data_IF_504626668947
#
_entry.id   IF_504626668947
#
_cell.length_a   1.000
_cell.length_b   1.000
_cell.length_c   1.000
_cell.angle_alpha   90.00
_cell.angle_beta   90.00
_cell.angle_gamma   90.00
#
_symmetry.space_group_name_H-M   'P 1'
#
loop_
_entity.id
_entity.type
_entity.pdbx_description
1 polymer ?
#
# COMPACT_ATOMS: atom_id res chain seq x y z
N UNK A 1 -19.35 23.97 16.39
CA UNK A 1 -20.41 23.52 17.46
C UNK A 1 -21.53 21.85 16.59
N UNK A 2 -20.70 21.30 16.89
CA UNK A 2 -21.30 19.99 16.34
C UNK A 2 -22.30 18.69 17.25
N UNK A 3 -22.74 18.37 17.19
CA UNK A 3 -23.81 17.92 18.07
C UNK A 3 -23.05 16.38 19.00
N UNK A 4 -22.09 16.03 19.81
CA UNK A 4 -22.27 14.76 20.45
C UNK A 4 -23.40 13.83 20.71
N UNK A 5 -23.85 13.55 19.67
CA UNK A 5 -24.91 12.25 20.09
C UNK A 5 -25.21 11.32 19.11
N UNK A 6 -24.40 11.03 18.05
CA UNK A 6 -24.47 9.96 17.21
C UNK A 6 -23.99 8.17 17.21
N UNK A 7 -24.81 7.75 17.73
CA UNK A 7 -24.22 6.30 18.03
C UNK A 7 -24.12 5.62 16.48
N UNK A 8 -22.99 5.29 16.81
CA UNK A 8 -22.92 4.48 15.46
C UNK A 8 -23.56 3.08 14.79
N UNK A 9 -24.44 2.75 13.55
CA UNK A 9 -25.27 1.98 13.53
C UNK A 9 -25.09 0.89 13.60
N UNK A 10 -25.99 0.33 13.99
CA UNK A 10 -25.67 -1.12 14.84
C UNK A 10 -25.80 -2.12 14.05
N UNK A 11 -24.81 -3.00 14.04
CA UNK A 11 -24.52 -4.34 12.82
C UNK A 11 -25.65 -4.94 12.20
N UNK A 12 -25.71 -5.11 11.20
CA UNK A 12 -26.93 -5.60 10.31
C UNK A 12 -26.99 -6.69 10.83
N UNK A 13 -28.29 -7.18 11.31
CA UNK A 13 -28.41 -8.32 11.54
C UNK A 13 -28.85 -9.32 10.35
N UNK A 14 -28.13 -10.11 9.77
CA UNK A 14 -28.64 -11.08 8.77
C UNK A 14 -29.31 -12.05 9.52
N UNK A 15 -30.22 -11.89 9.20
CA UNK A 15 -31.56 -12.73 9.30
C UNK A 15 -31.09 -13.83 8.22
N UNK A 16 -30.82 -15.27 8.60
CA UNK A 16 -31.16 -15.97 6.79
C UNK A 16 -32.66 -16.33 6.28
N UNK A 17 -32.79 -16.12 5.19
CA UNK A 17 -34.14 -16.26 4.03
C UNK A 17 -34.75 -17.88 4.68
N UNK A 18 -35.44 -17.79 5.58
CA UNK A 18 -36.63 -18.87 6.05
C UNK A 18 -36.69 -19.22 4.47
N UNK A 19 -36.59 -20.23 4.13
CA UNK A 19 -37.04 -21.12 3.26
C UNK A 19 -35.93 -21.72 2.39
N UNK A 20 -34.62 -21.26 2.00
CA UNK A 20 -34.04 -21.99 1.10
C UNK A 20 -33.44 -23.70 1.81
N UNK A 21 -34.34 -24.62 0.88
CA UNK A 21 -34.18 -25.80 0.82
C UNK A 21 -32.75 -26.13 0.33
N UNK A 22 -31.74 -26.10 0.83
CA UNK A 22 -30.41 -26.73 0.13
C UNK A 22 -30.44 -28.12 0.21
N UNK A 23 -30.28 -28.81 -1.52
CA UNK A 23 -30.16 -30.18 -1.34
C UNK A 23 -29.09 -30.83 -0.17
N UNK A 24 -28.87 -31.79 -0.12
CA UNK A 24 -28.40 -32.55 0.66
C UNK A 24 -26.72 -32.42 -0.03
N UNK A 25 -25.58 -32.10 0.28
CA UNK A 25 -23.85 -32.11 -0.60
C UNK A 25 -23.48 -33.76 0.55
N UNK A 26 -23.09 -34.73 -0.55
CA UNK A 26 -22.99 -35.79 0.13
C UNK A 26 -21.85 -35.51 1.28
N UNK A 27 -21.68 -36.71 1.94
CA UNK A 27 -20.71 -36.60 3.07
C UNK A 27 -19.59 -36.63 2.56
N UNK A 28 -18.70 -35.65 2.34
CA UNK A 28 -17.26 -35.83 2.17
C UNK A 28 -17.09 -35.44 3.17
N UNK A 29 -15.18 -35.38 3.52
CA UNK A 29 -14.26 -35.38 4.32
C UNK A 29 -14.31 -33.51 4.46
N UNK A 30 -14.72 -32.70 5.27
CA UNK A 30 -14.25 -31.05 5.57
C UNK A 30 -12.87 -31.21 4.87
N UNK A 31 -12.53 -30.31 4.15
CA UNK A 31 -11.26 -29.78 3.85
C UNK A 31 -10.46 -29.07 5.19
N UNK A 32 -9.19 -29.26 5.13
CA UNK A 32 -8.59 -28.25 6.04
C UNK A 32 -8.83 -26.84 5.89
N UNK A 33 -9.30 -26.05 7.37
CA UNK A 33 -9.58 -24.80 6.89
C UNK A 33 -8.25 -24.28 8.41
N UNK A 34 -8.10 -23.45 7.82
CA UNK A 34 -7.47 -22.43 8.97
C UNK A 34 -7.97 -20.47 9.02
N UNK A 35 -7.70 -20.47 10.74
CA UNK A 35 -8.49 -19.10 10.62
C UNK A 35 -7.59 -17.87 10.16
N UNK A 36 -8.00 -16.42 9.34
CA UNK A 36 -7.19 -15.83 9.32
C UNK A 36 -6.07 -15.30 10.51
N UNK A 37 -4.82 -15.01 9.96
CA UNK A 37 -4.41 -14.10 11.18
C UNK A 37 -4.45 -12.92 11.70
N UNK A 38 -4.81 -12.77 13.15
CA UNK A 38 -4.98 -11.36 13.43
C UNK A 38 -6.41 -11.46 13.95
N UNK A 39 -7.57 -12.24 12.94
CA UNK A 39 -8.73 -12.02 13.36
C UNK A 39 -9.25 -12.37 15.27
N UNK A 40 -9.66 -11.65 15.61
CA UNK A 40 -10.21 -11.96 17.31
C UNK A 40 -11.54 -12.37 16.83
N UNK A 41 -11.06 -13.16 18.27
CA UNK A 41 -12.97 -14.25 18.48
C UNK A 41 -13.48 -13.67 20.08
N UNK A 42 -14.25 -13.35 19.99
CA UNK A 42 -14.58 -12.74 21.29
C UNK A 42 -16.47 -13.30 21.43
N UNK A 43 -16.19 -13.51 22.65
CA UNK A 43 -17.39 -14.74 22.90
C UNK A 43 -18.65 -13.06 23.78
N UNK A 44 -19.78 -13.30 23.51
CA UNK A 44 -20.83 -11.85 23.98
C UNK A 44 -22.55 -12.65 23.70
N UNK A 45 -22.16 -13.34 25.32
CA UNK A 45 -23.09 -14.16 25.69
C UNK A 45 -23.30 -15.77 25.03
N UNK A 46 -24.32 -15.50 24.09
CA UNK A 46 -25.01 -16.75 23.60
C UNK A 46 -24.62 -16.61 21.82
N UNK A 47 -23.77 -14.89 21.52
CA UNK A 47 -23.51 -15.18 20.24
C UNK A 47 -21.71 -15.32 20.44
N UNK A 48 -21.27 -15.36 19.11
CA UNK A 48 -20.01 -14.91 18.80
C UNK A 48 -19.57 -13.90 17.78
N UNK A 49 -18.96 -13.27 17.88
CA UNK A 49 -18.34 -12.10 17.53
C UNK A 49 -16.75 -12.55 16.92
N UNK A 50 -16.74 -12.59 15.28
CA UNK A 50 -15.47 -12.71 14.57
C UNK A 50 -15.02 -11.50 13.95
N UNK A 51 -13.65 -11.46 14.77
CA UNK A 51 -13.33 -9.44 14.22
C UNK A 51 -13.48 -8.26 14.73
N UNK A 52 -12.70 -7.19 14.62
CA UNK A 52 -12.84 -6.13 14.47
C UNK A 52 -13.12 -5.06 13.77
N UNK A 53 -12.72 -4.82 13.09
CA UNK A 53 -12.28 -3.95 12.28
C UNK A 53 -13.81 -3.92 11.14
N UNK A 54 -14.27 -2.34 11.04
CA UNK A 54 -15.78 -2.22 10.43
C UNK A 54 -15.44 -3.19 8.88
N UNK A 55 -16.65 -3.72 8.50
CA UNK A 55 -16.83 -4.50 7.16
C UNK A 55 -16.32 -5.75 7.25
N UNK A 56 -15.26 -6.32 8.10
CA UNK A 56 -15.48 -7.21 8.43
C UNK A 56 -16.08 -8.12 10.23
N UNK A 57 -16.66 -7.64 10.31
CA UNK A 57 -17.15 -7.56 12.06
C UNK A 57 -17.83 -9.10 11.42
N UNK A 58 -17.68 -10.05 11.59
CA UNK A 58 -19.24 -11.07 12.20
C UNK A 58 -19.39 -11.48 12.92
N UNK A 59 -21.11 -11.28 12.88
CA UNK A 59 -21.72 -12.22 14.55
C UNK A 59 -22.59 -13.13 13.99
N UNK A 60 -21.88 -14.38 14.71
CA UNK A 60 -22.28 -15.90 14.60
C UNK A 60 -23.90 -15.92 15.80
N UNK A 61 -24.58 -15.81 15.65
CA UNK A 61 -25.56 -15.75 16.49
C UNK A 61 -26.32 -17.23 17.02
N UNK A 62 -26.34 -17.66 18.09
CA UNK A 62 -26.43 -18.49 18.87
C UNK A 62 -25.60 -19.80 18.78
N UNK A 63 -24.13 -19.24 18.88
CA UNK A 63 -22.74 -19.97 18.28
C UNK A 63 -23.01 -21.04 19.49
N UNK A 64 -22.05 -22.76 18.98
CA UNK A 64 -22.10 -23.64 20.31
C UNK A 64 -21.05 -23.03 20.57
N UNK A 65 -21.32 -23.05 22.48
CA UNK A 65 -20.66 -23.13 23.57
C UNK A 65 -18.71 -23.57 22.98
N UNK A 66 -18.43 -24.27 22.27
CA UNK A 66 -17.41 -24.64 22.17
C UNK A 66 -16.62 -23.75 20.59
N UNK A 67 -17.36 -22.77 20.12
CA UNK A 67 -16.93 -22.16 18.93
C UNK A 67 -15.91 -21.37 18.56
N UNK A 68 -15.31 -20.89 19.90
CA UNK A 68 -14.92 -19.58 19.62
C UNK A 68 -13.43 -20.68 19.78
N UNK A 69 -13.40 -22.01 20.96
CA UNK A 69 -12.23 -22.75 20.85
C UNK A 69 -11.79 -23.55 19.58
N UNK A 70 -13.22 -24.10 18.95
CA UNK A 70 -12.72 -24.70 17.69
C UNK A 70 -12.13 -23.67 16.34
N UNK A 71 -12.69 -22.94 16.24
CA UNK A 71 -12.13 -21.62 15.21
C UNK A 71 -10.91 -21.31 15.47
N UNK A 72 -10.63 -21.49 16.81
CA UNK A 72 -8.79 -21.44 17.15
C UNK A 72 -8.21 -22.14 16.80
N UNK A 73 -8.57 -23.47 17.06
CA UNK A 73 -7.48 -24.25 16.55
C UNK A 73 -7.76 -24.76 15.18
N UNK A 74 -8.27 -24.25 14.22
CA UNK A 74 -8.13 -23.86 12.86
C UNK A 74 -6.87 -23.08 12.29
N UNK A 75 -5.52 -24.21 12.77
CA UNK A 75 -4.28 -23.92 11.96
C UNK A 75 -4.15 -24.95 10.58
N UNK A 76 -4.94 -25.04 9.86
CA UNK A 76 -4.36 -26.15 8.97
C UNK A 76 -3.79 -27.01 8.98
N UNK A 77 -3.26 -27.83 10.37
CA UNK A 77 -3.06 -29.14 10.01
C UNK A 77 -3.42 -30.15 10.75
N UNK A 78 -4.51 -29.83 11.12
CA UNK A 78 -5.88 -31.01 11.44
C UNK A 78 -6.86 -30.46 10.48
N UNK A 79 -7.75 -32.25 10.21
CA UNK A 79 -9.07 -31.82 9.36
C UNK A 79 -9.77 -31.34 10.47
N UNK A 80 -10.76 -30.45 9.53
CA UNK A 80 -11.77 -29.97 10.23
C UNK A 80 -12.95 -30.48 11.11
N UNK A 81 -13.01 -32.05 10.66
CA UNK A 81 -13.72 -33.29 10.82
C UNK A 81 -13.25 -33.83 12.31
N UNK A 82 -12.00 -33.59 12.51
CA UNK A 82 -10.72 -34.35 13.52
C UNK A 82 -11.84 -33.29 14.58
N UNK A 83 -11.74 -31.84 14.47
CA UNK A 83 -11.89 -31.27 15.44
C UNK A 83 -13.40 -31.04 15.54
N UNK A 84 -14.24 -31.64 15.43
CA UNK A 84 -15.79 -31.61 15.27
C UNK A 84 -15.69 -33.06 15.70
N UNK A 85 -15.52 -33.43 16.27
CA UNK A 85 -15.39 -35.04 17.03
C UNK A 85 -16.08 -34.63 18.30
N UNK A 86 -17.28 -35.32 18.36
CA UNK A 86 -18.21 -34.78 19.51
C UNK A 86 -18.72 -33.90 19.52
N UNK A 87 -19.31 -32.76 18.42
CA UNK A 87 -19.80 -31.30 18.44
C UNK A 87 -21.14 -32.09 17.96
N UNK A 88 -21.92 -30.23 19.03
CA UNK A 88 -23.82 -31.21 18.94
C UNK A 88 -24.49 -31.30 17.31
N UNK A 89 -23.64 -30.50 16.87
CA UNK A 89 -24.27 -29.97 14.77
C UNK A 89 -23.22 -29.91 14.29
N UNK A 90 -23.20 -31.30 13.53
CA UNK A 90 -22.38 -31.00 12.26
C UNK A 90 -22.96 -30.28 10.87
N UNK A 91 -24.16 -29.99 10.84
CA UNK A 91 -24.52 -29.30 10.13
C UNK A 91 -24.50 -27.79 9.40
N UNK A 92 -24.98 -27.63 10.95
CA UNK A 92 -24.38 -26.02 11.67
C UNK A 92 -22.77 -25.97 10.86
N UNK A 93 -22.29 -26.79 12.36
CA UNK A 93 -20.69 -26.51 11.56
C UNK A 93 -20.53 -26.28 9.88
N UNK A 94 -20.78 -27.25 9.23
CA UNK A 94 -20.53 -27.30 7.95
C UNK A 94 -21.24 -26.12 7.36
N UNK A 95 -22.12 -25.70 7.28
CA UNK A 95 -22.65 -24.37 6.94
C UNK A 95 -21.88 -23.42 7.52
N UNK A 96 -21.58 -22.74 8.66
CA UNK A 96 -20.80 -21.99 9.22
C UNK A 96 -19.36 -21.80 8.49
N UNK A 97 -18.70 -23.11 8.17
CA UNK A 97 -17.48 -23.36 7.33
C UNK A 97 -17.56 -22.25 6.41
N UNK A 98 -18.11 -23.07 5.41
CA UNK A 98 -18.82 -22.70 3.93
C UNK A 98 -18.73 -21.40 3.87
N UNK A 99 -19.58 -20.82 4.72
CA UNK A 99 -19.90 -18.93 4.86
C UNK A 99 -18.36 -18.03 5.28
N UNK A 100 -18.00 -18.99 6.62
CA UNK A 100 -16.51 -18.12 7.13
C UNK A 100 -16.12 -18.23 5.70
N UNK A 101 -15.71 -19.25 4.53
CA UNK A 101 -14.44 -19.55 4.22
C UNK A 101 -15.02 -18.77 3.01
N UNK A 102 -16.45 -18.69 2.37
CA UNK A 102 -16.86 -17.63 1.67
C UNK A 102 -16.44 -15.96 1.88
N UNK A 103 -16.81 -15.78 3.21
CA UNK A 103 -16.42 -14.25 4.03
C UNK A 103 -15.21 -14.13 3.58
N UNK A 104 -14.24 -15.32 3.90
CA UNK A 104 -12.63 -14.78 3.33
C UNK A 104 -11.82 -14.61 5.21
N UNK A 105 -12.91 -15.28 6.02
CA UNK A 105 -12.20 -15.79 7.19
C UNK A 105 -11.60 -16.79 7.96
N UNK A 106 -11.78 -18.19 7.11
CA UNK A 106 -11.37 -19.22 6.97
C UNK A 106 -10.54 -19.20 5.36
N UNK A 107 -9.64 -20.06 5.79
CA UNK A 107 -8.64 -19.99 4.49
C UNK A 107 -8.70 -21.40 4.32
N UNK A 108 -8.08 -22.22 2.78
CA UNK A 108 -7.60 -24.02 2.16
C UNK A 108 -6.37 -23.84 2.97
N UNK A 109 -6.02 -25.19 3.11
CA UNK A 109 -4.63 -25.73 3.20
C UNK A 109 -3.34 -25.33 1.74
N UNK A 110 -3.96 -24.62 0.78
CA UNK A 110 -2.79 -23.95 0.28
C UNK A 110 -2.25 -22.71 0.35
N UNK A 111 -1.12 -23.43 0.90
CA UNK A 111 0.33 -23.01 1.20
C UNK A 111 0.60 -21.68 1.63
N UNK A 112 -0.15 -21.16 2.49
CA UNK A 112 0.46 -20.06 3.02
C UNK A 112 1.64 -19.90 2.87
N UNK A 113 1.92 -18.43 1.68
CA UNK A 113 3.17 -18.07 1.61
C UNK A 113 4.77 -17.79 3.35
N UNK A 114 5.70 -18.52 3.32
CA UNK A 114 5.99 -18.15 4.70
C UNK A 114 6.56 -16.40 4.77
N UNK A 115 5.54 -16.14 5.40
CA UNK A 115 5.78 -14.81 5.81
C UNK A 115 7.03 -14.44 6.63
N UNK A 116 8.03 -13.48 6.34
CA UNK A 116 9.18 -13.61 7.25
C UNK A 116 8.87 -12.55 8.87
N UNK A 117 9.40 -12.83 9.82
CA UNK A 117 8.79 -12.50 10.98
C UNK A 117 8.76 -10.96 10.38
N UNK A 118 9.52 -10.00 10.13
CA UNK A 118 9.04 -8.51 10.04
C UNK A 118 8.42 -8.00 8.77
N UNK A 119 7.34 -9.13 8.39
CA UNK A 119 5.85 -8.60 7.45
C UNK A 119 5.17 -9.50 8.30
N UNK A 120 5.20 -9.90 9.27
CA UNK A 120 3.65 -10.26 10.23
C UNK A 120 2.69 -9.37 10.22
N UNK A 121 2.80 -7.97 10.62
CA UNK A 121 2.01 -7.19 10.65
C UNK A 121 1.49 -6.21 9.13
N UNK A 122 2.08 -6.29 8.32
CA UNK A 122 1.79 -6.32 7.07
C UNK A 122 0.90 -7.01 6.58
N UNK A 123 0.89 -8.56 6.93
CA UNK A 123 0.05 -9.35 6.53
C UNK A 123 -0.52 -9.26 7.38
N UNK A 124 -1.16 -9.08 8.07
CA UNK A 124 -2.41 -8.52 9.70
C UNK A 124 -3.06 -7.46 8.66
N UNK A 125 -2.49 -6.26 8.78
CA UNK A 125 -3.42 -5.19 8.10
C UNK A 125 -3.89 -5.25 6.23
N UNK A 126 -2.78 -6.05 5.87
CA UNK A 126 -3.55 -6.59 4.24
C UNK A 126 -4.89 -7.81 4.70
N UNK A 127 -4.62 -8.61 5.57
CA UNK A 127 -5.97 -9.49 5.83
C UNK A 127 -6.88 -8.78 6.30
N UNK A 128 -6.99 -7.22 7.41
CA UNK A 128 -7.70 -6.10 7.72
C UNK A 128 -8.60 -6.00 6.73
N UNK A 129 -7.92 -5.72 5.36
CA UNK A 129 -7.93 -4.64 4.35
C UNK A 129 -8.72 -5.36 3.22
N UNK A 130 -8.13 -6.69 2.51
CA UNK A 130 -8.44 -7.21 1.70
C UNK A 130 -8.72 -8.55 1.78
N UNK A 131 -8.82 -9.65 2.84
CA UNK A 131 -8.50 -10.78 3.19
C UNK A 131 -7.66 -11.49 3.51
N UNK A 132 -7.26 -12.84 3.96
CA UNK A 132 -5.54 -13.53 3.63
C UNK A 132 -5.80 -13.72 2.25
N UNK A 133 -6.16 -14.16 1.66
CA UNK A 133 -5.90 -14.71 0.03
C UNK A 133 -5.32 -13.69 -0.34
N UNK A 134 -6.00 -12.58 -0.19
CA UNK A 134 -5.17 -11.30 -1.09
C UNK A 134 -4.05 -10.65 -0.62
N UNK A 135 -4.34 -10.79 0.53
CA UNK A 135 -2.63 -10.73 1.74
C UNK A 135 -1.85 -11.44 1.32
N UNK A 136 -1.69 -12.53 1.36
CA UNK A 136 -0.61 -13.73 0.70
C UNK A 136 -0.03 -13.68 -0.81
N UNK A 137 -1.00 -13.55 -1.59
CA UNK A 137 -0.92 -12.73 -3.20
C UNK A 137 -0.03 -11.91 -3.18
N UNK A 138 -0.62 -10.29 -2.40
CA UNK A 138 -0.20 -9.61 -2.27
C UNK A 138 1.60 -9.23 -1.57
N UNK A 139 1.71 -10.31 -0.42
CA UNK A 139 2.87 -9.76 -0.03
C UNK A 139 3.65 -10.80 -1.04
N UNK A 140 3.62 -12.08 -1.77
CA UNK A 140 4.11 -12.47 -2.82
C UNK A 140 4.41 -11.85 -3.85
N UNK A 141 3.59 -11.13 -4.32
CA UNK A 141 3.75 -10.14 -5.49
C UNK A 141 4.77 -8.90 -5.04
N UNK A 142 4.43 -8.37 -3.65
CA UNK A 142 5.74 -7.24 -3.11
C UNK A 142 6.91 -7.97 -3.37
N UNK A 143 7.41 -9.45 -2.76
CA UNK A 143 8.60 -9.81 -2.99
C UNK A 143 9.28 -9.98 -4.09
N UNK A 144 8.16 -10.56 -5.41
CA UNK A 144 8.76 -10.75 -6.56
C UNK A 144 9.44 -9.86 -7.25
N UNK A 145 8.45 -7.94 -7.00
CA UNK A 145 8.33 -6.85 -7.68
C UNK A 145 10.21 -6.29 -7.34
N UNK A 146 10.08 -5.25 -8.03
CA UNK A 146 11.88 -4.04 -8.52
C UNK A 146 11.24 -2.99 -8.49
N UNK A 147 11.35 -2.21 -7.77
CA UNK A 147 11.90 -0.89 -7.46
C UNK A 147 12.63 -0.03 -7.68
N UNK A 148 12.87 0.97 -8.84
CA UNK A 148 13.93 1.83 -8.82
C UNK A 148 13.52 2.50 -8.95
N UNK A 149 13.87 3.82 -7.87
CA UNK A 149 13.99 4.74 -7.59
C UNK A 149 15.31 5.70 -7.81
N UNK A 150 14.74 7.24 -8.87
CA UNK A 150 15.73 7.81 -9.40
C UNK A 150 15.61 9.19 -8.98
N UNK A 151 16.40 9.68 -8.33
CA UNK A 151 16.24 10.78 -7.03
C UNK A 151 17.42 10.96 -5.98
N UNK A 152 17.59 12.18 -5.59
CA UNK A 152 18.34 11.93 -4.41
C UNK A 152 17.68 12.89 -3.13
N UNK A 153 18.27 13.41 -1.57
CA UNK A 153 17.31 13.98 -0.86
C UNK A 153 16.33 13.06 0.05
N UNK A 154 15.45 13.53 0.79
CA UNK A 154 15.29 12.95 1.79
C UNK A 154 13.53 12.20 1.23
N UNK A 155 12.56 12.82 0.21
CA UNK A 155 11.97 11.84 -0.27
C UNK A 155 12.34 10.22 -1.08
N UNK A 156 13.22 10.74 -1.79
CA UNK A 156 14.28 9.22 -1.85
C UNK A 156 14.69 8.53 -1.21
N UNK A 157 15.23 8.40 0.04
CA UNK A 157 15.72 8.02 1.14
C UNK A 157 14.56 7.39 2.15
N UNK A 158 13.64 7.85 2.19
CA UNK A 158 12.23 7.70 2.59
C UNK A 158 11.25 6.69 2.32
N UNK A 159 11.15 7.19 0.76
CA UNK A 159 10.30 5.89 -0.14
C UNK A 159 11.08 4.69 -0.10
N UNK A 160 12.48 4.61 -0.13
CA UNK A 160 13.12 3.33 -0.19
C UNK A 160 13.55 2.66 1.14
N UNK A 161 13.14 3.37 1.99
CA UNK A 161 13.20 2.45 3.44
C UNK A 161 11.36 2.22 3.71
N UNK A 162 10.60 2.76 3.39
CA UNK A 162 9.21 2.44 3.35
C UNK A 162 9.17 1.19 2.26
N UNK A 163 9.31 1.26 0.96
CA UNK A 163 9.50 0.05 0.21
C UNK A 163 9.37 -1.07 0.97
N UNK A 164 10.97 -0.79 1.72
CA UNK A 164 12.23 -2.11 1.82
C UNK A 164 11.37 -2.71 3.25
N UNK A 165 10.51 -1.70 4.10
CA UNK A 165 9.53 -2.01 5.14
C UNK A 165 8.50 -2.92 4.84
N UNK A 166 7.93 -2.09 3.53
CA UNK A 166 6.50 -3.61 2.84
C UNK A 166 6.71 -4.60 2.27
N UNK A 167 7.87 -4.70 2.25
CA UNK A 167 8.45 -6.08 2.04
C UNK A 167 8.55 -6.18 0.36
N UNK A 168 8.95 -5.06 -0.96
CA UNK A 168 9.27 -5.17 -1.80
C UNK A 168 10.59 -5.64 -1.95
N UNK A 169 10.46 -6.92 -3.06
CA UNK A 169 11.68 -7.92 -2.61
C UNK A 169 12.90 -6.86 -3.20
N UNK A 170 13.35 -5.92 -4.46
CA UNK A 170 14.32 -5.24 -4.71
C UNK A 170 13.91 -3.67 -4.74
N UNK A 171 14.25 -3.12 -4.28
CA UNK A 171 14.58 -1.64 -4.13
C UNK A 171 16.03 -1.44 -4.68
N UNK A 172 15.86 -0.07 -5.35
CA UNK A 172 17.33 -0.10 -6.15
C UNK A 172 17.05 1.96 -5.99
N UNK A 173 18.11 2.58 -5.54
CA UNK A 173 18.81 4.06 -5.33
C UNK A 173 19.40 4.19 -6.43
N UNK A 174 19.38 4.92 -7.60
CA UNK A 174 19.68 5.65 -8.54
C UNK A 174 19.76 7.07 -8.33
N UNK A 175 20.72 7.75 -7.44
CA UNK A 175 21.34 8.88 -7.22
C UNK A 175 21.37 10.08 -8.49
N UNK A 176 20.83 10.65 -9.13
CA UNK A 176 20.36 11.60 -9.95
C UNK A 176 21.73 13.22 -9.61
N UNK A 177 21.90 13.36 -8.21
CA UNK A 177 22.81 14.44 -8.25
C UNK A 177 23.76 13.59 -6.74
N UNK A 178 24.80 14.19 -6.39
CA UNK A 178 25.42 14.29 -4.97
C UNK A 178 24.75 14.71 -3.88
N UNK A 179 24.74 13.47 -2.58
CA UNK A 179 24.53 14.15 -1.62
C UNK A 179 24.57 15.08 -1.18
N UNK A 180 23.68 16.26 -0.14
CA UNK A 180 24.17 17.22 0.07
C UNK A 180 23.35 16.96 1.99
N UNK A 181 24.21 17.93 2.67
CA UNK A 181 24.21 17.78 4.20
C UNK A 181 22.38 18.17 4.29
N UNK A 182 21.69 18.78 2.96
CA UNK A 182 20.19 19.16 3.30
C UNK A 182 19.84 17.75 3.51
N UNK A 183 19.84 16.48 3.20
CA UNK A 183 19.39 15.45 2.19
C UNK A 183 19.41 14.62 3.60
N UNK A 184 20.13 14.97 4.86
CA UNK A 184 20.14 13.85 6.12
C UNK A 184 19.39 14.11 7.15
N UNK A 185 18.34 13.22 7.36
CA UNK A 185 17.28 13.43 8.70
C UNK A 185 18.40 13.57 9.38
N UNK A 186 18.53 15.01 9.63
CA UNK A 186 19.32 15.69 11.04
C UNK A 186 18.37 15.35 12.67
N UNK A 187 18.86 14.53 13.60
CA UNK A 187 18.82 14.23 15.21
C UNK A 187 19.52 15.74 15.36
N UNK A 188 17.95 16.81 15.59
CA UNK A 188 18.46 17.77 16.59
C UNK A 188 18.85 17.55 18.06
N UNK A 189 20.04 17.27 18.94
CA UNK A 189 20.17 17.26 20.01
C UNK A 189 19.88 18.52 20.62
N UNK A 190 18.82 18.79 21.42
CA UNK A 190 18.80 20.23 22.20
C UNK A 190 19.93 20.71 23.28
N UNK A 191 20.35 21.77 22.48
CA UNK A 191 21.97 21.94 23.54
C UNK A 191 23.14 22.25 22.40
N UNK A 192 23.79 21.54 21.39
CA UNK A 192 25.00 21.94 20.62
C UNK A 192 24.23 22.66 19.62
N UNK A 193 24.88 24.05 19.74
CA UNK A 193 24.90 25.15 18.78
C UNK A 193 26.23 24.66 17.80
N UNK A 194 25.77 24.39 16.61
CA UNK A 194 26.58 23.77 15.55
C UNK A 194 27.99 24.84 15.53
N UNK A 195 28.72 23.80 15.93
CA UNK A 195 30.39 24.51 15.31
C UNK A 195 30.37 23.69 14.22
N UNK A 196 30.94 24.18 13.37
CA UNK A 196 31.31 23.88 11.38
C UNK A 196 32.46 22.65 11.58
N UNK A 197 31.38 21.73 11.59
CA UNK A 197 32.09 20.78 11.90
C UNK A 197 32.51 20.18 10.55
N UNK A 198 34.31 20.01 10.38
CA UNK A 198 34.75 19.89 9.61
C UNK A 198 34.50 17.81 9.07
N UNK A 199 34.31 18.01 7.70
CA UNK A 199 33.18 16.70 7.61
C UNK A 199 32.63 16.20 8.07
N UNK A 200 31.03 16.24 7.36
CA UNK A 200 29.76 15.16 7.38
C UNK A 200 29.97 14.17 8.52
N UNK A 201 29.94 14.02 10.04
CA UNK A 201 29.90 12.41 10.17
C UNK A 201 29.04 11.68 9.19
N UNK A 202 29.79 10.75 8.65
CA UNK A 202 29.49 9.83 7.90
C UNK A 202 28.57 8.54 8.75
N UNK A 203 26.83 9.22 8.54
CA UNK A 203 25.78 8.86 9.74
C UNK A 203 25.59 7.63 8.12
N UNK A 204 26.09 6.42 8.35
CA UNK A 204 25.84 4.81 7.60
C UNK A 204 24.31 4.75 8.73
N UNK A 205 23.42 5.81 8.78
CA UNK A 205 21.86 6.02 8.88
C UNK A 205 21.42 5.07 7.72
N UNK A 206 22.43 4.38 6.24
CA UNK A 206 22.40 3.76 5.57
C UNK A 206 22.15 2.05 5.86
N UNK A 207 22.51 2.08 6.85
CA UNK A 207 23.08 0.67 7.89
C UNK A 207 21.50 -0.23 7.59
N UNK A 208 20.18 0.01 7.26
CA UNK A 208 19.00 -0.68 6.84
C UNK A 208 18.74 -0.90 5.15
N UNK A 209 19.40 -0.43 4.19
CA UNK A 209 19.18 -0.23 2.63
C UNK A 209 20.42 -1.49 2.45
N UNK A 210 20.22 -2.66 2.28
CA UNK A 210 20.53 -3.65 1.93
C UNK A 210 20.47 -3.69 0.28
N UNK A 211 21.10 -2.71 -0.67
CA UNK A 211 21.51 -1.99 -1.84
C UNK A 211 22.40 -3.86 -2.15
N UNK A 212 21.49 -4.84 -2.66
CA UNK A 212 22.13 -5.50 -3.49
C UNK A 212 22.29 -5.35 -4.53
N UNK A 213 23.66 -4.46 -4.75
CA UNK A 213 24.16 -4.42 -6.10
C UNK A 213 24.47 -5.69 -6.62
N UNK A 214 23.22 -6.11 -7.38
CA UNK A 214 23.05 -7.38 -8.41
C UNK A 214 23.68 -6.45 -9.58
N UNK A 215 24.41 -6.75 -10.49
CA UNK A 215 24.88 -5.94 -11.45
C UNK A 215 23.57 -5.59 -12.65
N UNK A 216 23.21 -4.45 -13.67
CA UNK A 216 22.37 -4.26 -13.90
C UNK A 216 22.36 -4.50 -15.32
N UNK A 217 21.66 -5.27 -16.26
CA UNK A 217 21.91 -5.38 -17.54
C UNK A 217 20.09 -6.18 -17.71
N UNK A 218 19.49 -6.52 -17.00
CA UNK A 218 18.13 -7.71 -17.81
C UNK A 218 16.69 -7.59 -16.86
N UNK A 219 17.05 -6.69 -16.10
CA UNK A 219 15.98 -6.89 -15.35
C UNK A 219 14.71 -5.29 -15.45
N UNK A 220 13.47 -6.00 -15.90
CA UNK A 220 12.80 -4.22 -16.11
C UNK A 220 11.81 -4.16 -14.67
N UNK A 221 12.01 -3.19 -14.29
CA UNK A 221 11.31 -2.55 -12.99
C UNK A 221 10.09 -3.06 -13.44
N UNK A 222 9.51 -2.99 -12.05
CA UNK A 222 7.73 -3.10 -12.04
C UNK A 222 7.16 -1.96 -12.07
N UNK A 223 7.95 -0.70 -11.68
CA UNK A 223 7.81 0.28 -11.41
C UNK A 223 8.97 1.46 -11.24
N UNK A 224 9.24 2.58 -11.66
CA UNK A 224 10.28 3.22 -11.58
C UNK A 224 9.71 4.99 -10.58
N UNK A 225 9.81 4.76 -9.77
CA UNK A 225 9.82 6.36 -9.28
C UNK A 225 11.12 7.54 -9.10
N UNK A 226 10.47 8.67 -9.60
CA UNK A 226 11.32 9.75 -9.73
C UNK A 226 10.79 10.46 -8.46
N UNK A 227 11.79 10.70 -8.02
CA UNK A 227 11.61 11.07 -6.31
C UNK A 227 12.88 12.41 -6.54
N UNK A 228 11.92 13.85 -6.63
CA UNK A 228 12.75 14.56 -6.69
C UNK A 228 12.36 15.93 -6.10
N UNK A 229 13.57 17.16 -5.99
CA UNK A 229 13.38 18.33 -4.90
C UNK A 229 12.54 19.34 -5.89
N UNK A 230 12.64 19.58 -7.12
CA UNK A 230 11.72 20.13 -8.47
C UNK A 230 10.82 19.75 -9.61
N UNK A 231 10.41 19.73 -9.96
CA UNK A 231 9.84 19.36 -11.32
C UNK A 231 11.06 19.70 -12.54
N UNK A 232 12.42 19.96 -12.28
CA UNK A 232 13.46 19.53 -13.48
C UNK A 232 13.89 18.30 -13.19
N UNK A 233 13.88 17.50 -11.68
CA UNK A 233 14.70 16.43 -12.24
C UNK A 233 14.06 14.91 -12.53
N UNK A 234 12.80 15.42 -13.63
CA UNK A 234 11.92 14.17 -14.34
C UNK A 234 12.41 14.45 -15.35
N UNK A 235 14.02 14.59 -16.11
CA UNK A 235 14.63 14.48 -17.39
C UNK A 235 14.54 13.18 -17.91
N UNK A 236 14.53 12.28 -17.05
CA UNK A 236 14.07 10.48 -17.64
C UNK A 236 12.74 10.10 -17.84
N UNK A 237 11.92 11.06 -17.72
CA UNK A 237 10.45 10.46 -17.90
C UNK A 237 10.53 10.30 -19.54
N UNK A 238 10.97 11.03 -20.04
CA UNK A 238 11.25 10.93 -22.01
C UNK A 238 11.33 8.96 -22.16
N UNK A 239 12.63 8.88 -21.22
CA UNK A 239 13.89 7.62 -21.58
C UNK A 239 12.15 6.51 -21.01
N UNK A 240 11.93 6.89 -19.63
CA UNK A 240 10.58 5.87 -19.39
C UNK A 240 9.45 5.58 -20.22
N UNK A 241 9.08 7.09 -21.04
CA UNK A 241 8.08 6.89 -21.77
C UNK A 241 8.33 5.76 -23.29
N UNK A 242 9.34 6.02 -23.22
CA UNK A 242 10.15 5.04 -24.92
C UNK A 242 10.06 3.92 -24.80
N UNK A 243 10.55 3.81 -23.52
CA UNK A 243 10.74 2.01 -22.67
C UNK A 243 9.40 1.54 -22.52
N UNK A 244 8.30 2.31 -22.06
CA UNK A 244 7.05 1.92 -21.86
C UNK A 244 7.01 1.05 -20.50
N UNK A 245 8.17 1.84 -19.87
CA UNK A 245 8.28 1.55 -18.43
C UNK A 245 6.62 2.27 -17.06
N UNK A 246 5.95 2.37 -16.44
CA UNK A 246 5.27 2.76 -15.64
C UNK A 246 6.27 3.37 -14.72
N UNK A 247 5.59 4.52 -14.27
CA UNK A 247 6.30 5.65 -13.34
C UNK A 247 6.04 6.47 -12.90
N UNK A 248 6.12 6.59 -11.67
CA UNK A 248 5.62 7.88 -10.21
C UNK A 248 6.89 8.78 -10.22
N UNK A 249 6.01 10.03 -10.47
CA UNK A 249 6.90 11.50 -9.75
C UNK A 249 6.18 11.38 -8.18
N UNK A 250 6.75 11.82 -7.41
CA UNK A 250 6.82 12.51 -6.13
C UNK A 250 8.10 13.58 -6.26
N UNK A 251 7.08 14.92 -5.29
CA UNK A 251 8.04 16.02 -4.86
C UNK A 251 7.62 16.58 -3.64
N UNK A 252 8.05 17.61 -3.38
CA UNK A 252 7.81 18.50 -2.44
C UNK A 252 8.08 20.19 -2.32
N UNK A 253 7.06 20.90 -3.09
CA UNK A 253 7.31 22.01 -3.41
C UNK A 253 6.61 23.44 -2.72
N UNK A 254 6.93 24.04 -2.40
CA UNK A 254 6.30 25.35 -1.87
C UNK A 254 4.50 24.70 -0.58
N UNK A 255 5.64 24.85 -0.31
CA UNK A 255 4.66 24.26 1.44
C UNK A 255 3.58 22.67 0.89
N UNK A 256 3.65 22.15 0.03
CA UNK A 256 3.11 20.39 -0.14
C UNK A 256 3.91 19.50 -1.14
N UNK A 257 3.31 18.57 -0.39
CA UNK A 257 3.75 17.44 -1.02
C UNK A 257 2.63 17.01 -2.26
N UNK A 258 3.52 16.73 -3.37
CA UNK A 258 2.71 16.03 -4.48
C UNK A 258 2.87 14.81 -5.19
N UNK A 259 2.27 14.03 -4.99
CA UNK A 259 2.32 12.67 -5.80
C UNK A 259 1.54 12.50 -6.81
N UNK A 260 2.15 11.59 -7.68
CA UNK A 260 1.79 11.96 -9.62
C UNK A 260 1.82 12.82 -10.27
N UNK A 261 2.10 12.42 -12.05
CA UNK A 261 1.45 11.13 -11.92
C UNK A 261 1.74 10.25 -11.93
N UNK A 262 0.86 8.65 -11.26
CA UNK A 262 1.39 7.56 -12.17
C UNK A 262 0.93 7.43 -13.31
N UNK A 263 2.39 7.48 -14.05
CA UNK A 263 2.18 7.03 -16.00
C UNK A 263 1.69 5.84 -15.71
N UNK A 264 1.22 5.50 -16.85
CA UNK A 264 1.54 4.20 -17.84
C UNK A 264 1.15 4.63 -19.50
N UNK A 265 2.48 4.40 -19.67
CA UNK A 265 2.75 5.36 -21.23
C UNK A 265 1.74 4.80 -22.25
N UNK A 266 0.91 5.32 -22.99
CA UNK A 266 0.00 5.31 -23.97
C UNK A 266 -1.26 4.77 -22.97
N UNK A 267 -1.58 4.88 -21.79
CA UNK A 267 -2.74 4.78 -21.39
C UNK A 267 -3.26 6.03 -20.08
N UNK A 268 -2.16 6.88 -19.96
CA UNK A 268 -2.85 7.54 -18.84
C UNK A 268 -2.26 9.21 -19.48
N UNK A 269 -2.44 9.98 -18.63
CA UNK A 269 -1.83 11.23 -18.77
C UNK A 269 -0.20 11.29 -18.47
N UNK A 270 0.40 11.97 -18.88
CA UNK A 270 1.81 11.97 -18.25
C UNK A 270 2.36 13.71 -17.81
N UNK A 271 3.51 13.42 -17.43
CA UNK A 271 3.95 14.74 -16.94
C UNK A 271 3.82 15.81 -17.91
N UNK A 272 4.14 15.39 -18.92
CA UNK A 272 4.07 16.87 -20.16
C UNK A 272 2.79 17.49 -20.49
N UNK A 273 1.57 15.96 -19.93
CA UNK A 273 0.34 16.72 -20.29
C UNK A 273 -0.29 18.16 -18.74
N UNK A 274 0.94 17.59 -17.80
CA UNK A 274 0.42 18.52 -16.81
C UNK A 274 0.95 19.76 -17.10
N UNK A 275 2.17 19.54 -17.88
CA UNK A 275 2.81 21.55 -18.16
C UNK A 275 2.27 21.98 -19.06
N UNK A 276 1.30 20.45 -20.27
CA UNK A 276 0.48 21.62 -21.22
C UNK A 276 -0.45 22.29 -20.13
N UNK A 277 -1.53 21.62 -19.35
CA UNK A 277 -2.52 21.89 -18.76
C UNK A 277 -2.64 23.03 -18.09
N UNK A 278 -0.92 23.20 -17.43
CA UNK A 278 -0.61 24.58 -16.93
C UNK A 278 -0.05 25.67 -17.58
N UNK A 279 0.37 25.25 -18.70
CA UNK A 279 0.59 26.97 -19.92
C UNK A 279 -0.63 26.83 -20.55
N UNK A 280 -1.83 26.44 -20.32
CA UNK A 280 -3.40 27.22 -21.26
C UNK A 280 -3.95 27.61 -20.40
N UNK A 281 -3.63 27.69 -18.44
CA UNK A 281 -4.21 28.49 -17.43
C UNK A 281 -3.04 29.23 -17.53
N UNK A 282 -2.15 29.28 -17.61
CA UNK A 282 -0.62 30.08 -17.48
C UNK A 282 0.17 30.46 -18.42
N UNK A 283 -0.08 31.31 -19.47
CA UNK A 283 0.96 31.78 -20.46
C UNK A 283 2.43 31.95 -20.13
N UNK A 284 2.65 32.38 -18.79
CA UNK A 284 3.84 32.55 -18.20
C UNK A 284 4.78 31.33 -17.22
N UNK A 285 4.03 30.47 -17.63
CA UNK A 285 4.21 28.72 -17.31
C UNK A 285 5.73 28.49 -17.44
N UNK A 286 6.07 28.56 -17.91
CA UNK A 286 7.47 27.82 -18.88
C UNK A 286 8.72 29.09 -18.06
N UNK A 287 8.30 30.33 -17.64
CA UNK A 287 9.52 31.24 -17.03
C UNK A 287 9.17 30.73 -15.31
N UNK A 288 8.37 30.67 -15.13
CA UNK A 288 7.76 29.95 -13.48
C UNK A 288 8.50 28.76 -13.25
N UNK A 289 8.34 27.99 -14.35
CA UNK A 289 9.10 26.15 -14.52
C UNK A 289 10.60 26.47 -14.53
N UNK A 290 11.19 27.14 -15.38
CA UNK A 290 12.16 27.60 -15.22
C UNK A 290 12.91 28.25 -13.86
N UNK A 291 12.58 29.25 -13.13
CA UNK A 291 12.42 29.96 -12.15
C UNK A 291 12.73 28.75 -10.49
N UNK A 292 11.34 27.84 -10.67
CA UNK A 292 11.26 26.62 -9.67
C UNK A 292 12.41 25.89 -9.66
N UNK A 293 12.85 25.33 -11.42
CA UNK A 293 14.18 24.83 -11.29
C UNK A 293 15.49 24.94 -10.80
N UNK A 294 15.85 26.14 -10.84
CA UNK A 294 16.85 26.88 -10.98
C UNK A 294 17.64 26.67 -9.50
N UNK A 295 16.26 26.78 -8.41
CA UNK A 295 16.44 27.10 -7.13
C UNK A 295 15.32 26.20 -6.54
N UNK A 296 15.48 24.59 -6.49
CA UNK A 296 14.92 23.55 -5.58
C UNK A 296 14.60 24.24 -4.02
N UNK A 297 13.98 24.19 -3.38
CA UNK A 297 13.80 24.17 -2.32
C UNK A 297 13.88 22.85 -1.53
N UNK A 298 13.95 22.79 -0.21
CA UNK A 298 14.50 21.67 0.46
C UNK A 298 13.06 21.42 1.19
N UNK A 299 12.54 20.29 0.86
CA UNK A 299 11.15 19.99 1.39
C UNK A 299 11.35 20.23 2.97
N UNK A 300 10.47 20.38 3.71
CA UNK A 300 10.42 20.52 5.10
C UNK A 300 10.01 18.62 5.41
N UNK A 301 10.61 17.98 6.86
CA UNK A 301 10.91 16.78 7.09
C UNK A 301 9.07 16.16 7.21
N UNK A 302 8.36 16.58 7.33
CA UNK A 302 6.95 16.23 7.19
C UNK A 302 6.43 16.32 5.99
N UNK A 303 6.84 17.43 5.03
CA UNK A 303 6.11 17.16 3.81
C UNK A 303 6.98 16.34 2.93
N UNK A 304 8.09 16.04 3.33
CA UNK A 304 8.92 14.62 2.61
C UNK A 304 8.48 13.69 3.40
N UNK A 305 8.01 13.36 4.14
CA UNK A 305 7.10 11.78 5.14
C UNK A 305 6.39 11.87 4.36
N UNK A 306 5.56 13.11 4.27
CA UNK A 306 4.12 12.87 3.33
C UNK A 306 3.79 12.43 1.92
N UNK A 307 5.00 13.02 1.36
CA UNK A 307 4.99 12.58 -0.13
C UNK A 307 5.95 11.26 -0.07
N UNK A 308 6.46 10.68 0.67
CA UNK A 308 7.14 9.31 0.64
C UNK A 308 5.75 8.29 1.08
N UNK A 309 5.36 8.61 1.76
CA UNK A 309 3.91 8.18 2.31
C UNK A 309 2.82 7.27 1.82
N UNK A 310 2.59 8.66 1.09
CA UNK A 310 1.38 8.85 -0.27
C UNK A 310 1.76 8.02 -1.29
N UNK A 311 3.52 8.03 -1.95
CA UNK A 311 3.80 7.58 -2.97
C UNK A 311 4.01 6.40 -2.89
N UNK A 312 4.28 5.32 -1.68
CA UNK A 312 4.83 4.38 -1.12
C UNK A 312 3.56 3.84 -1.47
N UNK A 313 2.35 4.36 -0.92
CA UNK A 313 1.19 3.49 -0.69
C UNK A 313 0.75 3.37 -2.52
N UNK A 314 1.06 4.55 -3.29
CA UNK A 314 0.50 4.32 -4.53
C UNK A 314 1.44 3.01 -5.75
N UNK A 315 2.61 3.11 -4.82
CA UNK A 315 3.66 1.91 -5.65
C UNK A 315 3.14 0.69 -5.20
N UNK A 316 2.78 0.28 -3.99
CA UNK A 316 1.93 -0.90 -3.52
C UNK A 316 0.64 -1.05 -4.30
N UNK A 317 -0.37 -0.43 -4.43
CA UNK A 317 -1.70 -0.07 -4.90
C UNK A 317 -0.96 -1.13 -6.71
N UNK A 318 0.24 -0.26 -7.36
CA UNK A 318 0.41 -0.74 -8.54
C UNK A 318 0.97 -2.19 -8.45
N UNK A 319 2.20 -2.64 -7.65
CA UNK A 319 2.97 -4.19 -7.07
C UNK A 319 1.71 -5.07 -7.06
N UNK A 320 0.78 -4.72 -5.92
CA UNK A 320 -0.51 -5.43 -5.45
C UNK A 320 -1.48 -5.55 -6.77
N UNK A 321 -1.86 -4.78 -7.22
CA UNK A 321 -3.16 -5.01 -8.44
C UNK A 321 -4.12 -5.43 -7.36
N UNK A 322 -4.12 -5.17 -5.91
CA UNK A 322 -5.55 -4.97 -5.71
C UNK A 322 -6.99 -3.75 -5.80
N UNK A 323 -6.14 -2.49 -5.73
CA UNK A 323 -6.77 -1.56 -5.90
C UNK A 323 -6.42 -0.68 -7.06
N UNK A 324 -6.67 0.42 -7.61
CA UNK A 324 -6.72 0.94 -8.16
C UNK A 324 -5.67 2.08 -8.45
N UNK A 325 -4.13 2.76 -8.44
CA UNK A 325 -4.05 3.84 -8.09
C UNK A 325 -4.54 5.00 -8.14
N UNK A 326 -5.07 6.01 -6.76
CA UNK A 326 -5.54 7.17 -7.42
C UNK A 326 -4.44 7.91 -8.03
N UNK A 327 -3.36 8.06 -8.07
CA UNK A 327 -2.86 8.96 -8.92
C UNK A 327 -2.88 8.75 -10.68
N UNK A 328 -2.72 7.17 -10.87
CA UNK A 328 -3.77 7.44 -12.67
C UNK A 328 -4.51 8.58 -12.93
N UNK A 329 -3.95 9.33 -13.44
CA UNK A 329 -4.58 10.38 -14.59
C UNK A 329 -5.03 11.56 -13.40
N UNK A 330 -4.23 11.62 -12.35
CA UNK A 330 -4.71 12.57 -11.17
C UNK A 330 -2.68 12.62 -10.07
N UNK A 331 -2.97 13.82 -9.71
CA UNK A 331 -1.93 13.59 -8.67
C UNK A 331 -2.61 13.80 -7.02
N UNK A 332 -2.27 13.57 -6.39
CA UNK A 332 -2.37 13.66 -4.54
C UNK A 332 -1.21 14.70 -4.38
N UNK A 333 -2.04 15.71 -3.60
CA UNK A 333 -1.41 16.97 -2.45
C UNK A 333 -1.61 17.17 -1.48
N UNK A 334 -0.95 17.66 -0.71
CA UNK A 334 -0.88 17.50 0.59
C UNK A 334 -0.14 18.92 1.33
N UNK A 335 -0.33 19.67 2.35
CA UNK A 335 -0.38 20.75 2.52
C UNK A 335 -0.02 20.72 4.08
N UNK A 336 0.40 19.19 4.87
CA UNK A 336 0.06 18.79 6.19
C UNK A 336 -1.10 19.87 6.99
N UNK A 337 -1.76 20.61 6.47
CA UNK A 337 -2.75 21.30 7.08
C UNK A 337 -4.02 20.70 7.03
N UNK A 338 -4.33 19.55 6.00
CA UNK A 338 -5.40 19.34 5.79
C UNK A 338 -5.29 17.82 5.12
N UNK A 339 -6.38 17.14 4.85
CA UNK A 339 -6.35 15.76 4.30
C UNK A 339 -6.07 16.04 2.79
N UNK A 340 -5.11 15.01 2.42
CA UNK A 340 -4.67 15.13 1.18
C UNK A 340 -5.96 14.83 -0.19
N UNK A 341 -5.92 16.05 -1.20
CA UNK A 341 -6.46 16.13 -2.09
C UNK A 341 -6.39 15.39 -3.19
N UNK A 342 -7.09 14.88 -4.11
CA UNK A 342 -6.52 14.27 -5.56
C UNK A 342 -7.19 15.34 -6.73
N UNK A 343 -6.54 15.77 -7.71
CA UNK A 343 -6.46 16.41 -8.62
C UNK A 343 -6.46 15.54 -9.82
N UNK A 344 -7.26 15.73 -10.33
CA UNK A 344 -7.59 15.45 -11.97
C UNK A 344 -6.88 15.69 -13.02
N UNK A 345 -6.26 15.02 -14.14
CA UNK A 345 -5.41 15.36 -15.07
C UNK A 345 -6.48 14.38 -15.65
N UNK A 346 -6.55 15.01 -17.23
CA UNK A 346 -6.89 14.39 -18.53
C UNK A 346 -5.31 14.20 -19.66
N UNK A 347 -5.42 13.35 -20.45
CA UNK A 347 -4.40 13.24 -21.35
C UNK A 347 -4.87 14.58 -22.42
N UNK A 348 -3.51 15.47 -22.43
CA UNK A 348 -3.79 16.74 -22.82
C UNK A 348 -3.70 16.21 -24.81
N UNK A 349 -4.94 17.19 -25.18
CA UNK A 349 -4.96 16.36 -26.61
C UNK A 349 -3.46 16.60 -27.96
N UNK A 350 -2.68 17.58 -27.19
CA UNK A 350 -1.43 18.39 -27.63
C UNK A 350 -0.03 17.55 -27.38
N UNK A 351 -0.44 16.51 -26.34
CA UNK A 351 0.42 16.07 -25.94
C UNK A 351 1.38 14.48 -26.74
N UNK A 352 0.63 13.92 -27.88
CA UNK A 352 0.41 12.87 -27.94
C UNK A 352 0.67 11.72 -27.47
N UNK A 353 1.00 11.58 -26.17
CA UNK A 353 1.36 10.55 -25.19
C UNK A 353 0.38 9.32 -25.25
N UNK A 354 -0.99 9.41 -25.26
CA UNK A 354 -1.91 8.43 -25.90
C UNK A 354 -1.89 8.01 -27.30
N UNK A 355 -1.37 8.60 -28.07
CA UNK A 355 -1.48 8.45 -29.88
C UNK A 355 -1.16 7.40 -30.21
N UNK A 356 -0.88 6.72 -29.85
CA UNK A 356 0.27 5.51 -30.13
C UNK A 356 -0.41 4.04 -29.76
N UNK A 357 -0.86 2.73 -29.70
CA UNK A 357 -0.83 2.01 -29.48
C UNK A 357 0.41 0.92 -29.10
#
# INVERSE_FOLDING_TARGET
>A
MTDPGERPPAPAKWRSPKGAVIAPVAAGTLPRYRLGTGIRLIPRGADLQIGTAAGRRLLLADAPPRAARILQELDGTHSADHLLTGADDRRWWYSTFRQLYLAGILHGDDRAPQVGPGLVDERIDLTHRHGADAADLALGRRCDAIVEIRGAGRIAGLVAGLLVAAGIGQVQLTKNRPARASDTLVAVEPGRASEPAGNPPSTDGAGLLTTSASSPAQLRPTVVVLAGDAAAEYTDARDLMTARVPHLALGAADGRAVVGPLVLPGRSSCLWCLDLWRADRDPDWATLRLATSSAPGVPSAVLAAGAAALGTAEVLHVVEGIRHPLTVDGTLEWDAATLPRRRTWQPHPECGCTDRP
#
